data_IF_009135574268
#
_entry.id   IF_009135574268
#
_cell.length_a   1.000
_cell.length_b   1.000
_cell.length_c   1.000
_cell.angle_alpha   90.00
_cell.angle_beta   90.00
_cell.angle_gamma   90.00
#
_symmetry.space_group_name_H-M   'P 1'
#
loop_
_entity.id
_entity.type
_entity.pdbx_description
1 polymer ?
#
# COMPACT_ATOMS: atom_id res chain seq x y z
N UNK A 1 -6.35 9.62 -18.58
CA UNK A 1 -6.10 8.52 -18.71
C UNK A 1 -5.24 8.06 -17.73
N UNK A 2 -5.70 7.38 -16.54
CA UNK A 2 -5.10 7.34 -15.30
C UNK A 2 -4.15 5.68 -15.19
N UNK A 3 -3.22 5.71 -16.01
CA UNK A 3 -2.70 4.82 -15.51
C UNK A 3 -1.87 4.46 -14.07
N UNK A 4 -2.27 3.82 -13.20
CA UNK A 4 -1.81 3.64 -11.85
C UNK A 4 -1.36 2.51 -11.84
N UNK A 5 -0.18 2.16 -12.71
CA UNK A 5 0.13 1.05 -12.73
C UNK A 5 1.20 0.82 -13.83
N UNK A 6 2.14 2.17 -14.27
CA UNK A 6 3.37 2.51 -15.31
C UNK A 6 4.51 1.53 -14.64
N UNK A 7 4.85 0.63 -15.13
CA UNK A 7 6.10 -0.03 -15.49
C UNK A 7 6.62 -0.52 -14.41
N UNK A 8 6.92 -1.50 -14.56
CA UNK A 8 7.11 -2.82 -13.14
C UNK A 8 7.13 -2.45 -11.37
N UNK A 9 6.80 -3.09 -10.86
CA UNK A 9 5.99 -3.67 -9.76
C UNK A 9 6.91 -2.92 -8.55
N UNK A 10 7.72 -1.76 -8.85
CA UNK A 10 8.73 -1.07 -7.94
C UNK A 10 8.64 -0.16 -6.74
N UNK A 11 6.98 0.54 -7.43
CA UNK A 11 6.45 1.33 -6.60
C UNK A 11 5.37 1.48 -6.87
N UNK A 12 4.39 2.07 -5.20
CA UNK A 12 2.43 1.98 -5.32
C UNK A 12 2.42 3.33 -5.05
N UNK A 13 2.00 4.27 -5.99
CA UNK A 13 1.28 5.19 -5.62
C UNK A 13 -0.23 5.57 -5.22
N UNK A 14 -0.39 6.25 -4.11
CA UNK A 14 -1.77 6.60 -3.51
C UNK A 14 -2.26 8.22 -4.91
N UNK A 15 -3.68 8.07 -4.34
CA UNK A 15 -3.98 8.99 -5.62
C UNK A 15 -4.03 10.46 -4.64
N UNK A 16 -4.03 11.41 -5.48
CA UNK A 16 -3.31 13.05 -5.16
C UNK A 16 -4.80 13.50 -3.56
N UNK A 17 -5.63 13.14 -4.16
CA UNK A 17 -6.60 13.32 -3.05
C UNK A 17 -6.33 12.11 -1.32
N UNK A 18 -6.39 11.24 -1.42
CA UNK A 18 -6.37 10.40 -0.32
C UNK A 18 -5.03 10.56 0.35
N UNK A 19 -3.54 10.83 -0.60
CA UNK A 19 -2.34 11.40 -0.23
C UNK A 19 -2.51 12.60 0.83
N UNK A 20 -3.09 13.57 0.42
CA UNK A 20 -3.18 15.50 1.16
C UNK A 20 -3.96 15.34 2.06
N UNK A 21 -5.08 15.01 1.65
CA UNK A 21 -6.09 14.52 2.91
C UNK A 21 -6.02 13.45 4.00
N UNK A 22 -4.94 12.58 3.53
CA UNK A 22 -5.33 11.72 4.61
C UNK A 22 -3.95 11.05 5.01
N UNK A 23 -3.02 10.88 4.80
CA UNK A 23 -1.93 10.41 4.79
C UNK A 23 -1.09 11.33 5.06
N UNK A 24 -0.63 12.62 4.53
CA UNK A 24 -0.13 13.36 4.36
C UNK A 24 0.15 14.21 5.95
N UNK A 25 -0.84 13.74 6.58
CA UNK A 25 -0.99 14.90 7.78
C UNK A 25 -0.43 13.79 9.17
N UNK A 26 -0.32 12.48 8.77
CA UNK A 26 0.25 11.07 9.41
C UNK A 26 1.57 10.78 9.61
N UNK A 27 2.21 11.22 8.03
CA UNK A 27 3.77 11.48 8.03
C UNK A 27 4.53 11.91 8.76
N UNK A 28 5.27 11.65 9.05
CA UNK A 28 6.69 12.18 9.69
C UNK A 28 7.38 12.17 8.55
N UNK A 29 7.62 13.60 8.40
CA UNK A 29 8.50 14.96 7.53
C UNK A 29 8.28 14.09 6.02
N UNK A 30 9.33 14.23 5.28
CA UNK A 30 8.67 13.85 3.59
C UNK A 30 9.31 12.61 3.32
N UNK A 31 9.89 11.54 4.35
CA UNK A 31 10.38 10.62 3.89
C UNK A 31 10.14 9.77 5.16
N UNK A 32 9.81 8.51 5.25
CA UNK A 32 9.87 7.72 6.88
C UNK A 32 9.93 6.14 6.41
N UNK A 33 9.91 5.17 7.39
CA UNK A 33 9.29 3.83 7.49
C UNK A 33 7.99 3.64 7.30
N UNK A 34 7.68 2.54 6.27
CA UNK A 34 6.44 1.66 6.37
C UNK A 34 6.43 0.49 6.90
N UNK A 35 5.53 -0.16 7.78
CA UNK A 35 5.40 -1.56 7.67
C UNK A 35 4.47 -1.91 7.37
N UNK A 36 4.40 -2.77 6.48
CA UNK A 36 3.33 -3.33 5.74
C UNK A 36 3.47 -4.76 6.13
N UNK A 37 1.83 -5.10 6.01
CA UNK A 37 1.54 -6.43 6.36
C UNK A 37 -0.08 -7.02 5.68
N UNK A 38 0.04 -8.13 5.30
CA UNK A 38 -1.04 -9.12 4.92
C UNK A 38 -1.78 -9.25 6.23
N UNK A 39 -3.29 -8.98 5.92
CA UNK A 39 -4.03 -9.01 7.07
C UNK A 39 -4.26 -10.25 8.10
N UNK A 40 -3.50 -11.39 7.58
CA UNK A 40 -3.46 -13.07 8.57
C UNK A 40 -2.17 -12.89 9.00
N UNK A 41 -1.18 -11.92 8.25
CA UNK A 41 -0.15 -11.36 9.62
C UNK A 41 0.94 -12.38 8.98
N UNK A 42 0.93 -12.92 7.79
CA UNK A 42 1.80 -14.37 7.32
C UNK A 42 2.85 -13.38 6.37
N UNK A 43 2.73 -12.04 6.10
CA UNK A 43 3.78 -11.93 5.86
C UNK A 43 4.47 -10.35 5.82
N UNK A 44 5.10 -10.04 6.16
CA UNK A 44 5.38 -8.60 6.64
C UNK A 44 6.80 -8.08 6.44
N UNK A 45 6.69 -6.68 6.33
CA UNK A 45 8.02 -6.02 5.48
C UNK A 45 7.74 -4.99 6.04
N UNK A 46 9.52 -3.82 6.39
CA UNK A 46 9.33 -2.48 6.13
C UNK A 46 9.84 -2.14 4.80
N UNK A 47 8.96 -1.00 4.36
CA UNK A 47 8.90 -0.76 3.21
C UNK A 47 9.38 1.55 3.33
N UNK A 48 9.83 1.63 2.49
CA UNK A 48 10.13 3.49 2.45
C UNK A 48 9.03 3.61 1.69
N UNK A 49 8.17 4.82 2.90
CA UNK A 49 7.26 5.74 2.24
C UNK A 49 7.38 7.34 2.24
N UNK A 50 7.17 7.72 1.16
CA UNK A 50 7.66 9.40 0.83
C UNK A 50 6.54 10.17 0.57
N UNK A 51 6.67 11.42 0.88
CA UNK A 51 6.07 12.40 0.12
C UNK A 51 6.41 12.88 -1.02
N UNK A 52 5.75 12.73 -2.29
CA UNK A 52 6.59 12.89 -3.69
C UNK A 52 6.08 14.44 -4.13
N UNK A 53 6.68 14.98 -4.61
CA UNK A 53 6.83 16.31 -4.84
C UNK A 53 6.07 16.33 -5.91
N UNK A 54 5.23 15.48 -6.52
CA UNK A 54 3.91 15.41 -7.11
C UNK A 54 2.53 15.21 -6.16
N UNK A 55 2.89 15.36 -4.73
CA UNK A 55 2.21 15.98 -3.95
C UNK A 55 1.19 14.22 -3.64
N UNK A 56 2.36 13.24 -4.30
CA UNK A 56 1.66 11.62 -4.30
C UNK A 56 2.50 10.83 -3.11
N UNK A 57 1.64 10.59 -2.24
CA UNK A 57 2.00 9.47 -0.88
C UNK A 57 2.71 8.40 -1.41
N UNK A 58 4.19 7.43 -1.49
CA UNK A 58 4.18 6.90 -2.44
C UNK A 58 5.42 5.27 -1.64
N UNK A 59 5.03 4.64 -1.79
CA UNK A 59 5.62 2.98 -1.17
C UNK A 59 6.42 3.03 -2.26
N UNK A 60 7.76 2.91 -2.15
CA UNK A 60 9.32 2.72 -3.14
C UNK A 60 9.58 1.34 -2.58
N UNK A 61 11.09 1.62 -1.75
CA UNK A 61 11.88 0.53 -1.65
C UNK A 61 11.16 -0.55 -0.82
N UNK A 62 10.94 -2.39 -0.83
CA UNK A 62 10.14 -3.25 -0.51
C UNK A 62 9.39 -3.01 -0.83
N UNK A 63 8.10 -2.34 -2.18
CA UNK A 63 6.94 -3.04 -2.50
C UNK A 63 7.18 -4.10 -3.42
N UNK A 64 8.16 -4.12 -4.23
CA UNK A 64 8.17 -5.01 -5.13
C UNK A 64 8.01 -6.63 -4.05
N UNK A 65 8.90 -6.76 -3.28
CA UNK A 65 9.42 -7.89 -2.59
C UNK A 65 8.18 -8.30 -1.72
N UNK A 66 7.45 -7.28 -1.38
CA UNK A 66 6.20 -7.27 -0.66
C UNK A 66 5.13 -7.99 -1.72
N UNK A 67 4.95 -7.49 -2.58
CA UNK A 67 4.11 -7.83 -3.59
C UNK A 67 4.40 -9.00 -4.35
N UNK A 68 5.63 -9.84 -4.28
CA UNK A 68 5.44 -11.14 -4.50
C UNK A 68 5.47 -12.25 -3.79
N UNK A 69 6.08 -11.88 -2.48
CA UNK A 69 5.17 -12.60 -0.90
C UNK A 69 4.86 -12.74 -0.54
N UNK A 70 3.78 -11.95 -0.44
CA UNK A 70 2.43 -11.69 -0.38
C UNK A 70 1.46 -12.34 -1.59
N UNK A 71 1.79 -13.37 -2.82
CA UNK A 71 1.44 -13.62 -4.12
C UNK A 71 0.42 -12.60 -4.33
N UNK A 72 0.48 -11.94 -4.30
CA UNK A 72 0.05 -10.36 -4.80
C UNK A 72 -0.43 -10.59 -6.74
N UNK A 73 -1.39 -10.65 -6.94
CA UNK A 73 -1.34 -10.54 -8.90
C UNK A 73 -1.75 -9.18 -8.73
N UNK A 74 -1.36 -8.98 -10.62
CA UNK A 74 -1.64 -7.63 -11.38
C UNK A 74 -2.83 -8.31 -12.00
N UNK A 75 -3.95 -6.84 -11.54
CA UNK A 75 -5.57 -6.56 -12.02
C UNK A 75 -6.31 -7.94 -10.91
N UNK A 76 -6.11 -8.48 -9.83
CA UNK A 76 -6.61 -8.15 -8.37
C UNK A 76 -6.80 -6.94 -7.79
N UNK A 77 -8.25 -6.89 -7.13
CA UNK A 77 -8.48 -5.75 -6.68
C UNK A 77 -7.94 -6.37 -4.95
N UNK A 78 -7.57 -5.17 -3.81
CA UNK A 78 -6.95 -5.43 -2.58
C UNK A 78 -6.96 -4.04 -2.15
N UNK A 79 -7.41 -4.26 -0.54
CA UNK A 79 -8.50 -3.17 0.28
C UNK A 79 -7.04 -3.26 0.91
N UNK A 80 -6.94 -1.36 1.41
CA UNK A 80 -5.32 -1.32 2.09
C UNK A 80 -5.77 -0.54 3.15
N UNK A 81 -5.43 -0.43 4.31
CA UNK A 81 -5.79 -0.11 5.69
C UNK A 81 -4.70 0.35 6.35
N UNK A 82 -5.05 1.81 6.56
CA UNK A 82 -3.65 2.18 7.64
C UNK A 82 -4.40 2.44 8.77
N UNK A 83 -3.33 2.04 9.21
CA UNK A 83 -3.61 2.16 11.20
C UNK A 83 -2.56 3.26 11.60
N UNK A 84 -2.64 4.05 12.58
CA UNK A 84 -1.92 5.00 13.80
C UNK A 84 -1.56 3.28 14.57
N UNK A 85 -0.40 3.33 14.88
CA UNK A 85 0.05 3.00 16.13
C UNK A 85 1.22 3.79 16.87
N UNK A 86 1.47 3.56 17.81
CA UNK A 86 2.50 3.93 18.97
C UNK A 86 3.99 4.61 18.33
N UNK A 87 3.97 3.90 17.44
CA UNK A 87 5.40 3.44 17.08
C UNK A 87 5.10 4.30 15.25
N UNK A 88 4.11 5.34 14.99
CA UNK A 88 4.03 5.47 13.50
C UNK A 88 2.90 4.77 13.07
N UNK A 89 2.72 4.85 11.77
CA UNK A 89 1.83 4.71 10.58
C UNK A 89 2.20 3.20 9.95
N UNK A 90 1.64 2.46 9.63
CA UNK A 90 1.36 0.93 9.54
C UNK A 90 0.25 0.57 8.33
N UNK A 91 0.60 -0.07 7.26
CA UNK A 91 -0.22 -0.82 6.35
C UNK A 91 -0.78 -1.98 6.67
N UNK A 92 -1.75 -2.15 6.65
CA UNK A 92 -2.64 -3.58 6.35
C UNK A 92 -3.05 -3.56 4.98
N UNK A 93 -2.78 -5.25 4.04
CA UNK A 93 -3.77 -5.21 3.07
C UNK A 93 -4.29 -6.89 3.60
N UNK A 94 -5.18 -6.21 2.73
CA UNK A 94 -6.37 -7.71 2.83
C UNK A 94 -6.59 -7.70 1.02
N UNK A 95 -6.67 -9.47 1.12
CA UNK A 95 -6.53 -9.68 -0.05
C UNK A 95 -8.81 -9.92 -0.25
N UNK A 96 -9.45 -9.18 -1.39
CA UNK A 96 -10.53 -9.30 -1.37
C UNK A 96 -10.79 -10.43 -2.08
N UNK A 97 -11.15 -11.27 -1.51
CA UNK A 97 -11.81 -13.06 -2.19
C UNK A 97 -13.32 -12.58 -2.27
N UNK A 98 -13.24 -11.91 -4.14
CA UNK A 98 -14.45 -12.28 -4.33
C UNK A 98 -15.07 -13.61 -4.40
N UNK A 99 -16.14 -13.77 -3.16
CA UNK A 99 -16.89 -14.68 -3.01
C UNK A 99 -17.28 -15.65 -4.22
N UNK A 100 -17.21 -16.34 -4.82
CA UNK A 100 -17.51 -17.83 -5.54
C UNK A 100 -19.07 -17.45 -5.63
N UNK A 101 -19.74 -17.14 -6.55
CA UNK A 101 -20.91 -17.17 -6.59
C UNK A 101 -21.78 -18.33 -6.19
N UNK A 102 -22.64 -18.57 -5.19
CA UNK A 102 -23.34 -20.37 -4.85
C UNK A 102 -24.49 -20.08 -6.21
N UNK A 103 -23.84 -21.37 -7.11
CA UNK A 103 -24.73 -21.26 -8.15
C UNK A 103 -25.27 -22.72 -7.09
N UNK A 104 -26.63 -21.82 -6.82
CA UNK A 104 -27.84 -22.56 -6.06
C UNK A 104 -28.57 -23.57 -7.51
#
# INVERSE_FOLDING_TARGET
MTETFATDIKRMYFTVPFSMGSLFPHMDGDQGELPITIGDGTTAITSSFIKGVDKRATITRGWSDFFHRAHMNKGQAYAFAFKCTSKGLCLIVYISKLQEPLVI
#
